data_IF_418645016617
#
_entry.id   IF_418645016617
#
_cell.length_a   1.000
_cell.length_b   1.000
_cell.length_c   1.000
_cell.angle_alpha   90.00
_cell.angle_beta   90.00
_cell.angle_gamma   90.00
#
_symmetry.space_group_name_H-M   'P 1'
#
loop_
_entity.id
_entity.type
_entity.pdbx_description
1 polymer ?
#
# COMPACT_ATOMS: atom_id res chain seq x y z
N UNK A 1 5.49 11.80 18.22
CA UNK A 1 6.55 11.00 17.53
C UNK A 1 6.59 10.00 18.88
N UNK A 2 6.03 8.59 18.52
CA UNK A 2 6.10 7.63 19.98
C UNK A 2 6.14 6.17 19.21
N UNK A 3 7.62 5.76 19.83
CA UNK A 3 7.50 4.13 19.35
C UNK A 3 6.82 3.46 20.01
N UNK A 4 6.16 2.81 19.04
CA UNK A 4 4.96 1.65 19.16
C UNK A 4 5.84 0.48 19.73
N UNK A 5 6.43 0.26 20.92
CA UNK A 5 7.54 -0.57 21.76
C UNK A 5 6.23 -1.28 22.64
N UNK A 6 5.72 -2.81 22.19
CA UNK A 6 5.09 -3.42 22.53
C UNK A 6 5.92 -4.19 23.78
N UNK A 7 6.94 -3.72 24.49
CA UNK A 7 8.17 -4.70 24.58
C UNK A 7 7.46 -4.83 26.21
N UNK A 8 8.01 -6.04 27.14
CA UNK A 8 8.24 -6.65 28.84
C UNK A 8 9.15 -5.95 29.30
N UNK A 9 8.44 -5.35 30.62
CA UNK A 9 9.32 -4.91 31.52
C UNK A 9 9.28 -5.00 32.73
N UNK A 10 9.99 -5.38 33.87
CA UNK A 10 10.20 -4.93 35.12
C UNK A 10 10.77 -3.96 35.72
N UNK A 11 10.26 -3.21 36.77
CA UNK A 11 11.57 -1.86 37.67
C UNK A 11 12.09 -2.17 38.72
N UNK A 12 13.66 -2.35 38.54
CA UNK A 12 14.10 -3.15 39.61
C UNK A 12 15.18 -1.49 39.70
N UNK A 13 15.51 -1.21 41.45
CA UNK A 13 15.91 -0.14 41.37
C UNK A 13 17.34 -0.45 41.91
N UNK A 14 18.31 0.29 41.04
CA UNK A 14 19.75 0.39 41.17
C UNK A 14 20.44 1.81 41.52
N UNK A 15 21.14 1.70 42.86
CA UNK A 15 21.82 2.88 43.07
C UNK A 15 23.37 3.06 41.90
N UNK A 16 23.51 3.71 41.68
CA UNK A 16 24.83 4.05 41.05
C UNK A 16 26.06 4.33 41.68
N UNK A 17 26.74 3.13 42.22
CA UNK A 17 27.54 3.22 43.20
C UNK A 17 28.70 4.27 42.87
N UNK A 18 28.50 5.45 43.84
CA UNK A 18 29.34 6.97 44.09
C UNK A 18 30.19 6.33 45.52
N UNK A 19 31.27 5.66 45.58
CA UNK A 19 31.61 5.27 47.14
C UNK A 19 32.19 6.50 47.79
N UNK A 20 31.03 6.16 48.82
CA UNK A 20 31.04 6.87 49.91
C UNK A 20 30.04 6.32 51.39
N UNK A 21 30.06 5.54 52.25
CA UNK A 21 29.30 4.96 53.22
C UNK A 21 28.37 5.52 53.62
N UNK A 22 29.07 6.87 54.29
CA UNK A 22 28.63 7.65 55.14
C UNK A 22 27.90 8.82 55.15
N UNK A 23 26.89 9.08 54.53
CA UNK A 23 25.52 9.90 54.58
C UNK A 23 24.37 9.66 54.78
N UNK A 24 23.50 9.07 55.50
CA UNK A 24 22.11 8.83 55.70
C UNK A 24 21.01 9.31 55.85
N UNK A 25 20.94 10.66 55.08
CA UNK A 25 19.90 11.35 55.29
C UNK A 25 20.41 12.57 53.80
N UNK A 26 18.73 12.77 53.64
CA UNK A 26 19.08 13.04 52.31
C UNK A 26 18.91 12.20 50.65
N UNK A 27 17.88 11.97 50.47
CA UNK A 27 17.99 10.66 48.82
C UNK A 27 16.83 11.16 48.03
N UNK A 28 16.96 11.82 47.26
CA UNK A 28 16.72 12.12 46.05
C UNK A 28 16.60 12.03 44.22
N UNK A 29 18.15 11.16 44.30
CA UNK A 29 18.24 10.67 43.06
C UNK A 29 18.71 9.13 42.89
N UNK A 30 17.11 8.66 42.42
CA UNK A 30 17.69 6.78 42.16
C UNK A 30 17.19 6.68 40.67
N UNK A 31 17.67 5.96 39.86
CA UNK A 31 17.51 5.85 38.54
C UNK A 31 17.46 4.16 39.06
N UNK A 32 16.26 4.11 37.40
CA UNK A 32 15.60 2.70 37.97
C UNK A 32 15.91 1.62 36.40
N UNK A 33 16.70 0.64 36.73
CA UNK A 33 17.01 0.18 34.91
C UNK A 33 15.64 -1.39 35.12
N UNK A 34 15.69 -1.41 33.74
CA UNK A 34 14.76 -2.63 33.60
C UNK A 34 15.88 -3.79 33.43
N UNK A 35 16.00 -5.05 33.57
CA UNK A 35 16.25 -6.28 33.26
C UNK A 35 15.29 -6.94 32.76
N UNK A 36 15.53 -7.26 31.56
CA UNK A 36 14.67 -8.91 30.74
C UNK A 36 15.17 -10.27 31.38
N UNK A 37 14.20 -10.99 31.91
CA UNK A 37 14.15 -12.07 33.20
C UNK A 37 13.03 -13.22 31.60
N UNK A 38 13.69 -13.54 31.72
CA UNK A 38 13.17 -15.14 31.06
C UNK A 38 11.94 -15.61 31.64
N UNK A 39 11.47 -15.56 32.70
CA UNK A 39 9.82 -15.47 33.42
C UNK A 39 8.99 -15.19 33.06
N UNK A 40 7.63 -15.80 33.73
CA UNK A 40 6.30 -14.95 32.93
C UNK A 40 5.53 -14.48 34.19
N UNK A 41 5.83 -13.16 34.00
CA UNK A 41 5.19 -12.24 35.75
C UNK A 41 4.22 -11.20 34.98
N UNK A 42 3.57 -10.37 35.39
CA UNK A 42 2.20 -9.82 34.79
C UNK A 42 2.69 -8.83 33.85
N UNK A 43 2.22 -8.67 32.70
CA UNK A 43 2.26 -7.82 31.97
C UNK A 43 1.58 -6.31 31.96
N UNK A 44 2.10 -5.43 32.14
CA UNK A 44 1.79 -3.90 32.02
C UNK A 44 2.46 -3.48 30.67
N UNK A 45 1.38 -2.63 29.74
CA UNK A 45 1.61 -2.20 28.89
C UNK A 45 2.27 -0.83 29.01
N UNK A 46 2.99 -0.34 28.52
CA UNK A 46 3.56 1.16 28.30
C UNK A 46 2.28 1.90 28.01
N UNK A 47 1.21 2.90 28.74
CA UNK A 47 0.57 3.50 28.05
C UNK A 47 0.98 4.93 27.83
N UNK A 48 0.56 5.73 26.85
CA UNK A 48 0.57 6.74 26.41
C UNK A 48 -0.13 7.34 25.63
N UNK A 49 -0.31 8.88 26.33
CA UNK A 49 -1.31 9.62 25.41
C UNK A 49 -0.70 10.46 24.33
N UNK A 50 -1.09 11.13 23.35
CA UNK A 50 -1.04 12.19 22.47
C UNK A 50 0.38 13.22 22.91
N UNK A 51 0.02 13.67 23.93
CA UNK A 51 0.92 14.57 24.58
C UNK A 51 1.84 14.34 25.32
N UNK A 52 1.54 13.13 26.27
CA UNK A 52 2.54 13.57 27.70
C UNK A 52 2.28 11.28 27.96
N UNK A 53 3.57 10.64 28.33
CA UNK A 53 3.45 9.37 28.90
C UNK A 53 2.82 9.39 30.53
N UNK A 54 1.86 8.26 30.08
CA UNK A 54 0.96 7.75 31.49
C UNK A 54 2.10 7.88 33.23
N UNK A 55 2.18 8.28 33.60
CA UNK A 55 3.40 7.50 34.88
C UNK A 55 2.84 6.94 35.50
N UNK A 56 4.09 5.51 35.78
CA UNK A 56 3.59 4.51 36.27
C UNK A 56 4.29 4.47 37.63
N UNK A 57 3.61 4.12 38.20
CA UNK A 57 3.66 4.11 40.36
C UNK A 57 4.88 2.56 40.40
N UNK A 58 6.19 3.33 41.05
CA UNK A 58 7.14 2.57 41.81
C UNK A 58 6.91 2.01 42.57
N UNK A 59 7.65 0.28 43.22
CA UNK A 59 7.11 0.08 44.62
C UNK A 59 7.41 1.08 46.11
N UNK A 60 7.71 2.02 45.71
CA UNK A 60 7.86 2.89 46.75
C UNK A 60 6.49 4.06 46.72
N UNK A 61 5.97 4.07 45.48
CA UNK A 61 4.62 4.94 46.21
C UNK A 61 4.78 6.46 45.01
N UNK A 62 6.23 7.04 44.22
CA UNK A 62 6.63 7.50 43.32
C UNK A 62 5.94 7.19 42.21
N UNK A 63 6.54 8.09 41.35
CA UNK A 63 6.08 7.84 40.07
C UNK A 63 7.14 7.94 38.77
N UNK A 64 7.30 7.00 37.84
CA UNK A 64 7.94 7.12 37.07
C UNK A 64 7.60 7.08 35.29
N UNK A 65 8.63 7.78 34.32
CA UNK A 65 7.82 6.91 33.09
C UNK A 65 9.79 6.58 32.03
N UNK A 66 9.20 6.17 31.28
CA UNK A 66 10.08 5.96 30.18
C UNK A 66 11.32 7.33 30.10
N UNK A 67 12.46 6.96 29.70
CA UNK A 67 13.50 8.23 29.83
C UNK A 67 13.60 8.51 28.40
N UNK A 68 13.30 7.65 27.11
CA UNK A 68 13.03 7.90 26.05
C UNK A 68 11.38 9.30 25.98
N UNK A 69 10.45 8.96 26.76
CA UNK A 69 9.83 9.62 27.22
C UNK A 69 9.72 11.00 27.55
N UNK A 70 10.82 10.67 29.05
CA UNK A 70 10.96 12.22 30.17
C UNK A 70 12.04 12.97 29.06
N UNK A 71 13.11 12.28 28.22
CA UNK A 71 13.68 13.64 27.06
C UNK A 71 12.72 14.12 25.71
N UNK A 72 11.34 13.46 25.35
CA UNK A 72 10.92 14.06 24.86
C UNK A 72 9.69 15.17 25.14
N UNK A 73 9.54 15.08 26.64
CA UNK A 73 8.76 16.04 27.00
C UNK A 73 10.00 16.92 27.37
N UNK A 74 10.81 16.63 28.01
CA UNK A 74 11.66 18.23 28.17
C UNK A 74 11.94 18.88 26.99
N UNK A 75 12.48 17.99 25.88
CA UNK A 75 12.48 18.86 24.74
C UNK A 75 11.11 19.88 24.29
N UNK A 76 9.92 19.13 24.60
CA UNK A 76 9.04 19.97 23.95
C UNK A 76 8.49 21.32 24.86
N UNK A 77 9.15 20.84 26.44
CA UNK A 77 8.73 22.19 26.79
C UNK A 77 9.99 23.28 26.46
N UNK A 78 10.95 22.72 26.63
CA UNK A 78 12.06 23.28 26.00
C UNK A 78 11.76 24.42 24.56
N UNK A 79 11.02 23.96 23.79
CA UNK A 79 10.45 24.24 22.10
C UNK A 79 9.47 25.13 22.60
N UNK A 80 8.64 24.95 23.35
CA UNK A 80 7.16 25.69 23.09
C UNK A 80 7.00 26.53 24.27
N UNK A 81 7.64 25.57 25.34
CA UNK A 81 7.52 26.88 26.87
C UNK A 81 7.92 28.08 27.34
N UNK A 82 9.69 27.41 26.83
CA UNK A 82 10.75 28.46 27.52
C UNK A 82 11.20 28.78 25.63
N UNK A 83 11.10 28.45 24.69
CA UNK A 83 11.47 28.90 23.14
C UNK A 83 12.85 29.08 23.06
N UNK A 84 13.55 28.60 24.08
CA UNK A 84 15.20 28.10 24.22
C UNK A 84 15.94 28.54 22.70
N UNK A 85 15.05 27.73 21.86
CA UNK A 85 15.67 28.09 20.30
C UNK A 85 15.62 29.26 19.77
N UNK A 86 14.74 29.65 19.86
CA UNK A 86 14.45 31.31 19.43
C UNK A 86 15.40 32.76 19.54
N UNK A 87 16.14 32.20 20.84
CA UNK A 87 17.13 33.01 21.16
C UNK A 87 18.31 32.72 21.07
N UNK A 88 18.99 32.12 20.13
CA UNK A 88 20.00 31.65 19.66
C UNK A 88 20.62 31.64 18.48
N UNK A 89 21.28 32.46 17.73
CA UNK A 89 21.78 32.34 17.19
C UNK A 89 22.70 31.00 15.99
N UNK A 90 23.15 30.51 15.05
CA UNK A 90 23.98 29.23 14.56
C UNK A 90 25.19 29.56 15.26
N UNK A 91 25.69 30.97 15.97
CA UNK A 91 27.33 31.68 16.24
C UNK A 91 27.12 31.47 17.85
N UNK A 92 26.21 31.05 18.35
CA UNK A 92 25.97 31.06 19.98
C UNK A 92 25.91 29.53 20.07
N UNK A 93 25.23 28.40 18.99
CA UNK A 93 25.00 27.23 18.94
C UNK A 93 26.25 26.10 20.41
N UNK A 94 27.31 26.74 20.43
CA UNK A 94 28.28 26.24 21.58
C UNK A 94 27.66 26.64 23.08
N UNK A 95 27.14 27.18 23.02
CA UNK A 95 27.04 28.16 23.79
C UNK A 95 25.42 27.28 24.97
N UNK A 96 24.58 27.47 23.81
CA UNK A 96 23.41 26.61 23.98
C UNK A 96 23.77 25.36 24.21
N UNK A 97 24.49 24.58 23.38
CA UNK A 97 25.09 23.03 23.72
C UNK A 97 25.55 22.53 24.68
N UNK A 98 26.41 23.65 25.48
CA UNK A 98 26.68 23.24 27.12
C UNK A 98 25.88 23.33 28.02
N UNK A 99 24.75 24.29 27.78
CA UNK A 99 23.48 24.38 28.77
C UNK A 99 22.91 23.35 28.48
N UNK A 100 22.30 22.93 27.26
CA UNK A 100 22.02 21.14 26.95
C UNK A 100 22.95 20.16 27.34
N UNK A 101 23.97 20.02 27.32
CA UNK A 101 25.28 18.78 27.67
C UNK A 101 24.59 17.73 29.16
N UNK A 102 23.88 18.33 29.81
CA UNK A 102 23.19 17.99 31.08
C UNK A 102 22.21 16.62 30.28
N UNK A 103 21.32 17.19 29.30
CA UNK A 103 20.68 15.93 28.51
C UNK A 103 21.43 15.07 27.76
N UNK A 104 22.09 15.58 27.26
CA UNK A 104 23.52 14.55 27.15
C UNK A 104 23.70 13.67 27.73
N UNK A 105 24.35 13.97 28.62
CA UNK A 105 25.06 12.96 29.85
C UNK A 105 23.80 11.87 30.49
N UNK A 106 22.90 12.40 30.89
CA UNK A 106 21.98 11.81 31.95
C UNK A 106 21.49 10.60 30.87
N UNK A 107 21.20 11.05 29.38
CA UNK A 107 20.46 9.95 28.58
C UNK A 107 21.49 9.40 27.53
N UNK A 108 22.30 9.65 27.53
CA UNK A 108 23.89 8.73 27.34
C UNK A 108 23.35 7.54 26.67
N UNK A 109 23.44 7.14 25.78
CA UNK A 109 23.83 5.82 25.31
C UNK A 109 24.92 4.63 25.84
N UNK A 110 25.46 4.64 27.38
CA UNK A 110 25.72 3.86 27.65
C UNK A 110 25.00 2.94 28.43
N UNK A 111 23.51 2.96 28.53
CA UNK A 111 22.66 1.84 28.63
C UNK A 111 22.04 1.03 27.65
N UNK A 112 22.25 0.04 26.92
CA UNK A 112 21.30 -0.18 25.97
C UNK A 112 20.52 -1.02 25.85
N UNK A 113 19.64 -0.81 26.94
CA UNK A 113 18.05 -1.46 27.58
C UNK A 113 17.53 0.24 27.91
N UNK A 114 15.80 0.12 28.14
CA UNK A 114 15.35 1.31 28.17
C UNK A 114 15.23 1.26 29.52
N UNK A 115 15.50 2.41 30.07
CA UNK A 115 15.60 2.99 31.91
C UNK A 115 14.20 3.38 31.85
N UNK A 116 13.91 3.58 32.93
CA UNK A 116 12.70 4.60 33.43
C UNK A 116 13.67 5.71 34.55
N UNK A 117 12.49 6.91 34.69
CA UNK A 117 12.78 8.25 35.36
C UNK A 117 12.09 8.94 35.97
N UNK A 118 12.17 8.53 37.54
CA UNK A 118 10.90 9.30 38.26
C UNK A 118 10.85 11.00 37.87
N UNK A 119 9.49 11.37 38.09
CA UNK A 119 8.89 12.60 38.01
C UNK A 119 10.02 13.68 38.62
N UNK A 120 10.51 13.31 39.51
CA UNK A 120 11.52 14.44 40.77
C UNK A 120 12.82 14.58 40.46
N UNK A 121 13.50 13.74 39.62
CA UNK A 121 14.46 13.57 38.79
C UNK A 121 14.61 14.76 37.45
N UNK A 122 13.33 14.24 36.52
CA UNK A 122 13.09 15.38 35.52
C UNK A 122 12.60 17.03 35.99
N UNK A 123 12.03 16.85 36.75
CA UNK A 123 12.16 18.25 37.30
C UNK A 123 13.41 18.94 37.61
N UNK A 124 13.93 18.28 38.38
CA UNK A 124 15.48 18.64 38.49
C UNK A 124 16.44 19.22 37.53
N UNK A 125 16.17 17.97 36.10
CA UNK A 125 16.81 18.72 35.45
C UNK A 125 16.46 19.59 34.18
N UNK A 126 14.87 19.56 34.63
CA UNK A 126 14.71 20.83 33.75
C UNK A 126 14.92 22.29 33.91
N UNK A 127 14.86 22.14 35.79
CA UNK A 127 15.12 22.83 36.38
C UNK A 127 16.51 23.32 36.41
N UNK A 128 17.35 22.52 36.27
CA UNK A 128 18.83 23.10 35.63
C UNK A 128 19.23 23.78 34.92
N UNK A 129 18.37 23.14 33.63
CA UNK A 129 18.81 23.66 31.91
C UNK A 129 18.03 25.11 32.09
N UNK A 130 16.70 25.36 32.72
CA UNK A 130 16.32 26.62 32.92
C UNK A 130 17.02 27.68 33.44
N UNK A 131 17.02 27.63 34.69
CA UNK A 131 18.35 28.40 35.77
C UNK A 131 19.69 28.32 34.92
N UNK A 132 20.23 27.67 34.19
CA UNK A 132 21.43 27.73 33.59
C UNK A 132 21.00 29.03 32.06
N UNK A 133 19.90 28.77 31.79
CA UNK A 133 19.58 29.81 30.82
C UNK A 133 19.14 31.18 31.27
N UNK A 134 18.72 31.71 32.58
CA UNK A 134 18.09 32.61 33.27
C UNK A 134 18.31 33.94 32.15
N UNK A 135 19.39 34.24 31.77
CA UNK A 135 19.46 35.42 31.27
C UNK A 135 19.63 35.21 29.70
N UNK A 136 18.84 34.16 29.17
CA UNK A 136 18.01 34.48 27.68
C UNK A 136 16.84 34.69 28.53
N UNK A 137 16.18 34.37 29.34
CA UNK A 137 14.71 34.52 29.45
C UNK A 137 13.59 35.74 28.87
N UNK A 138 14.67 36.99 29.25
CA UNK A 138 14.23 38.33 28.54
C UNK A 138 14.15 38.51 27.34
N UNK A 139 14.90 37.51 26.29
CA UNK A 139 14.64 37.63 24.82
C UNK A 139 13.24 37.12 24.30
N UNK A 140 13.17 38.35 23.58
CA UNK A 140 11.60 37.82 23.17
C UNK A 140 11.83 37.14 22.24
N UNK A 141 10.73 35.73 22.25
CA UNK A 141 10.25 35.03 21.04
C UNK A 141 8.49 34.81 20.78
N UNK A 142 8.94 34.59 19.39
CA UNK A 142 7.40 34.31 18.60
C UNK A 142 6.52 32.97 19.34
N UNK A 143 5.47 32.90 19.20
CA UNK A 143 4.52 31.84 19.50
C UNK A 143 4.04 31.39 17.82
N UNK A 144 4.14 30.09 17.93
CA UNK A 144 3.46 29.15 16.73
C UNK A 144 1.95 29.77 16.28
N UNK A 145 1.85 30.37 14.98
CA UNK A 145 0.25 30.72 14.80
C UNK A 145 -0.22 30.06 14.40
N UNK A 146 -1.84 30.22 14.78
CA UNK A 146 -2.89 28.88 14.42
C UNK A 146 -2.77 29.19 12.57
N UNK A 147 -3.00 27.80 12.23
CA UNK A 147 -3.64 27.83 11.05
C UNK A 147 -4.94 27.76 10.56
N UNK A 148 -4.78 28.35 9.27
CA UNK A 148 -6.39 28.56 8.82
C UNK A 148 -6.97 27.78 8.71
N UNK A 149 -8.52 27.69 8.28
CA UNK A 149 -9.47 27.42 8.38
C UNK A 149 -9.52 26.02 7.29
N UNK A 150 -8.57 26.56 5.85
CA UNK A 150 -8.28 25.61 4.87
C UNK A 150 -6.94 24.82 5.10
N UNK A 151 -6.73 25.14 6.53
CA UNK A 151 -5.11 24.56 7.11
C UNK A 151 -3.85 25.18 6.72
N UNK A 152 -2.80 24.36 6.41
CA UNK A 152 -1.33 24.91 5.96
C UNK A 152 -0.78 24.02 5.26
N UNK A 153 0.11 24.42 4.39
CA UNK A 153 1.18 23.92 3.50
C UNK A 153 2.46 23.82 3.96
N UNK A 154 3.69 23.05 2.86
CA UNK A 154 5.07 23.17 3.44
C UNK A 154 5.44 24.93 2.99
N UNK A 155 4.72 25.44 2.45
CA UNK A 155 4.75 27.10 2.24
C UNK A 155 4.74 27.65 3.47
N UNK A 156 3.74 27.27 4.21
CA UNK A 156 3.22 28.06 5.34
C UNK A 156 4.39 27.63 6.52
N UNK A 157 4.29 26.45 6.85
CA UNK A 157 5.77 25.64 7.71
C UNK A 157 6.80 26.25 7.82
N UNK A 158 7.20 26.38 6.57
CA UNK A 158 8.73 26.93 6.35
C UNK A 158 8.59 28.32 6.50
N UNK A 159 7.41 29.45 6.30
CA UNK A 159 6.79 31.07 6.66
C UNK A 159 6.94 30.59 8.06
N UNK A 160 6.11 29.57 8.85
CA UNK A 160 5.92 29.68 10.51
C UNK A 160 7.33 29.56 11.09
N UNK A 161 8.38 28.79 10.62
CA UNK A 161 10.10 28.19 10.80
C UNK A 161 10.60 29.47 10.73
N UNK A 162 10.60 30.20 9.78
CA UNK A 162 10.99 31.64 9.80
C UNK A 162 10.57 32.50 10.61
N UNK A 163 9.40 32.53 11.04
CA UNK A 163 8.66 33.30 11.49
C UNK A 163 8.99 33.55 13.34
N UNK A 164 9.39 32.22 13.52
CA UNK A 164 9.80 31.66 14.91
C UNK A 164 11.24 31.99 14.91
N UNK A 165 11.69 32.35 13.90
CA UNK A 165 13.26 33.20 14.13
C UNK A 165 14.56 31.81 14.36
N UNK A 166 13.81 30.81 14.50
CA UNK A 166 14.81 29.07 14.24
C UNK A 166 15.24 29.05 13.37
N UNK A 167 14.77 29.66 12.02
CA UNK A 167 15.86 29.73 11.11
C UNK A 167 17.29 30.08 11.08
N UNK A 168 17.66 31.01 12.49
CA UNK A 168 18.81 32.11 12.88
C UNK A 168 20.07 31.09 13.49
N UNK A 169 19.16 30.09 14.19
CA UNK A 169 19.86 28.94 14.72
C UNK A 169 20.42 27.40 13.68
N UNK A 170 19.44 27.17 13.26
CA UNK A 170 19.37 26.11 12.36
C UNK A 170 18.89 26.52 10.79
N UNK A 171 19.75 26.99 9.94
CA UNK A 171 19.79 26.94 8.58
C UNK A 171 18.87 26.03 7.86
N UNK A 172 19.42 25.19 8.28
CA UNK A 172 18.88 23.52 7.37
C UNK A 172 17.45 23.32 8.13
N UNK A 173 16.38 24.06 9.12
CA UNK A 173 15.75 23.86 9.31
C UNK A 173 14.32 23.69 8.26
N UNK A 174 14.62 24.57 7.18
CA UNK A 174 13.90 24.19 6.22
C UNK A 174 13.82 23.62 5.30
N UNK A 175 15.10 22.57 5.41
CA UNK A 175 14.99 21.56 4.18
C UNK A 175 14.21 20.32 4.53
N UNK A 176 14.21 20.17 6.27
CA UNK A 176 12.79 19.17 6.72
C UNK A 176 11.57 19.41 6.29
N UNK A 177 11.33 20.98 6.29
CA UNK A 177 9.79 20.73 6.15
C UNK A 177 8.78 20.36 5.25
N UNK A 178 9.49 19.52 3.91
CA UNK A 178 8.30 18.87 2.94
C UNK A 178 8.62 17.51 3.14
N UNK A 179 9.09 16.69 4.13
CA UNK A 179 9.03 15.85 4.68
C UNK A 179 8.53 15.93 6.11
N UNK A 180 8.72 16.44 6.49
CA UNK A 180 7.93 16.84 8.15
C UNK A 180 6.49 16.80 7.96
N UNK A 181 6.12 17.93 6.91
CA UNK A 181 5.01 18.27 5.91
C UNK A 181 3.86 16.97 5.96
N UNK A 182 4.73 16.40 4.71
CA UNK A 182 4.24 14.95 4.33
C UNK A 182 3.88 13.65 5.14
N UNK A 183 4.64 14.29 6.40
CA UNK A 183 4.19 12.80 7.58
C UNK A 183 3.24 13.47 7.80
N UNK A 184 3.47 14.59 8.59
CA UNK A 184 1.96 15.33 9.31
C UNK A 184 0.75 15.23 8.49
N UNK A 185 0.58 15.42 7.35
CA UNK A 185 -0.16 14.96 6.35
C UNK A 185 -1.06 13.79 6.37
N UNK A 186 0.06 13.05 6.17
CA UNK A 186 -0.55 10.90 6.27
C UNK A 186 -0.93 11.01 7.34
N UNK A 187 -0.79 11.29 8.78
CA UNK A 187 -1.69 11.09 9.73
C UNK A 187 -2.25 11.74 10.51
N UNK A 188 -2.99 13.42 9.46
CA UNK A 188 -4.01 13.87 9.69
C UNK A 188 -5.53 13.37 10.02
N UNK A 189 -6.32 13.79 11.32
CA UNK A 189 -7.23 13.15 11.19
C UNK A 189 -8.75 14.07 10.98
N UNK A 190 -8.44 15.21 10.37
CA UNK A 190 -9.59 16.11 9.58
C UNK A 190 -9.55 16.23 7.73
N UNK A 191 -10.19 16.52 7.01
CA UNK A 191 -9.67 16.86 6.08
C UNK A 191 -8.31 17.74 5.97
N UNK A 192 -8.70 19.01 6.52
CA UNK A 192 -7.31 19.89 6.88
C UNK A 192 -6.40 19.99 7.45
N UNK A 193 -5.17 20.12 7.45
CA UNK A 193 -4.06 20.24 8.52
C UNK A 193 -4.57 21.32 9.77
N UNK A 194 -5.06 21.38 11.16
CA UNK A 194 -5.07 22.05 12.26
C UNK A 194 -3.78 22.86 12.61
N UNK A 195 -4.02 23.87 13.28
CA UNK A 195 -3.15 24.14 13.84
C UNK A 195 -2.50 22.96 15.20
N UNK A 196 -3.08 21.90 15.82
CA UNK A 196 -2.38 20.88 16.50
C UNK A 196 -1.35 20.40 15.80
N UNK A 197 -1.79 20.35 14.43
CA UNK A 197 -0.55 19.39 13.50
C UNK A 197 0.25 20.62 12.88
N UNK A 198 -0.29 21.61 12.74
CA UNK A 198 1.48 22.57 12.90
C UNK A 198 2.08 22.63 14.28
N UNK A 199 1.69 22.49 15.27
CA UNK A 199 2.57 22.30 16.38
C UNK A 199 3.43 21.27 16.26
N UNK A 200 2.61 19.87 16.07
CA UNK A 200 3.52 18.60 15.69
C UNK A 200 4.73 18.83 14.57
N UNK A 201 4.46 19.33 13.45
CA UNK A 201 5.53 19.28 12.55
C UNK A 201 6.52 20.63 13.04
N UNK A 202 6.40 21.54 13.58
CA UNK A 202 7.28 22.56 14.09
C UNK A 202 8.21 21.69 15.10
N UNK A 203 7.45 20.87 15.99
CA UNK A 203 8.34 20.23 17.31
C UNK A 203 9.23 19.30 16.31
N UNK A 204 8.79 18.36 14.66
CA UNK A 204 9.49 17.66 14.55
C UNK A 204 10.46 18.25 14.18
N UNK A 205 10.49 19.53 12.95
CA UNK A 205 11.20 19.66 12.39
C UNK A 205 12.50 20.50 13.20
N UNK A 206 12.23 20.90 14.67
CA UNK A 206 13.26 21.00 15.30
C UNK A 206 13.99 20.22 16.24
N UNK A 207 13.28 18.97 17.01
CA UNK A 207 13.83 17.46 16.69
C UNK A 207 14.71 17.39 16.23
N UNK A 208 14.55 16.90 14.66
CA UNK A 208 15.61 16.75 13.83
C UNK A 208 16.95 17.69 13.84
N UNK A 209 16.85 18.75 14.02
CA UNK A 209 18.35 19.78 13.74
C UNK A 209 18.83 19.88 15.31
N UNK A 210 18.19 19.29 16.34
CA UNK A 210 18.85 19.02 17.18
C UNK A 210 19.58 17.73 17.30
N UNK A 211 18.86 16.87 16.95
CA UNK A 211 19.45 15.57 17.07
C UNK A 211 20.15 15.21 15.97
N UNK A 212 20.24 15.66 14.92
CA UNK A 212 21.30 16.23 14.15
C UNK A 212 22.43 16.80 14.88
N UNK A 213 22.51 17.52 15.68
CA UNK A 213 23.51 18.26 16.21
C UNK A 213 24.22 17.78 17.62
N UNK A 214 23.07 16.43 17.87
CA UNK A 214 23.48 16.13 19.28
C UNK A 214 24.25 13.86 18.80
N UNK A 215 24.80 14.50 18.58
CA UNK A 215 25.76 12.82 18.15
C UNK A 215 25.31 11.44 19.13
N UNK A 216 25.27 11.81 20.31
CA UNK A 216 25.44 11.00 21.78
C UNK A 216 23.99 10.69 22.13
N UNK A 217 23.11 10.78 21.42
CA UNK A 217 21.69 10.57 21.91
C UNK A 217 21.18 9.81 20.62
N UNK A 218 21.15 8.18 20.87
CA UNK A 218 21.00 7.15 19.74
C UNK A 218 19.24 7.11 19.59
N UNK A 219 18.57 8.31 19.92
CA UNK A 219 17.15 8.31 19.19
C UNK A 219 17.40 9.19 18.30
N UNK A 220 18.33 9.44 17.42
CA UNK A 220 18.49 10.18 16.23
C UNK A 220 18.17 9.16 14.73
N UNK A 221 18.79 7.83 14.92
CA UNK A 221 17.94 6.40 14.06
C UNK A 221 16.91 6.06 14.19
N UNK A 222 16.39 6.25 15.72
CA UNK A 222 14.65 6.02 15.70
C UNK A 222 13.43 7.01 15.21
N UNK A 223 13.80 8.26 15.36
CA UNK A 223 13.34 9.42 14.80
C UNK A 223 13.42 9.37 12.87
N UNK A 224 14.80 9.04 12.34
CA UNK A 224 14.88 8.21 11.08
C UNK A 224 13.74 7.14 10.53
N UNK A 225 14.14 6.28 11.61
CA UNK A 225 13.65 4.96 10.95
C UNK A 225 12.22 5.21 11.10
N UNK A 226 11.42 5.95 12.14
CA UNK A 226 10.12 6.35 12.37
C UNK A 226 9.45 6.62 10.32
N UNK A 227 10.46 8.50 10.53
CA UNK A 227 10.16 8.48 8.86
C UNK A 227 10.59 7.97 7.78
N UNK A 228 11.34 6.91 7.81
CA UNK A 228 11.22 5.99 6.81
C UNK A 228 10.73 4.77 6.74
N UNK A 229 9.87 3.96 7.61
CA UNK A 229 9.00 3.00 8.23
C UNK A 229 7.89 3.95 7.61
N UNK A 230 7.55 5.12 7.68
CA UNK A 230 5.84 5.75 7.94
C UNK A 230 6.16 5.48 5.83
N UNK A 231 7.23 6.15 5.47
CA UNK A 231 7.48 6.06 3.38
C UNK A 231 7.21 4.72 3.21
N UNK A 232 7.42 3.81 3.91
CA UNK A 232 7.35 2.70 3.25
C UNK A 232 6.25 1.78 3.47
N UNK A 233 5.37 2.02 4.80
CA UNK A 233 3.93 1.59 4.96
C UNK A 233 3.29 2.47 3.70
N UNK A 234 3.55 3.85 3.68
CA UNK A 234 2.57 4.52 2.11
C UNK A 234 2.68 3.90 1.12
N UNK A 235 4.04 3.51 0.85
CA UNK A 235 3.95 2.54 -0.39
C UNK A 235 3.41 1.05 -0.06
N UNK A 236 3.48 0.45 0.58
CA UNK A 236 2.56 -0.70 0.75
C UNK A 236 1.19 -0.29 0.59
N UNK A 237 0.74 0.78 1.29
CA UNK A 237 -0.85 0.87 0.85
C UNK A 237 -1.09 1.43 -0.57
N UNK A 238 -0.36 1.97 -1.16
CA UNK A 238 -0.46 2.24 -2.78
C UNK A 238 -0.53 0.98 -2.96
N UNK A 239 0.93 0.31 -2.98
CA UNK A 239 0.70 -1.11 -3.63
C UNK A 239 -0.09 -1.43 -3.41
N UNK A 240 -0.97 -2.10 -2.37
CA UNK A 240 -2.11 -2.77 -2.11
C UNK A 240 -3.51 -2.28 -2.94
N UNK A 241 -3.70 -1.26 -3.16
CA UNK A 241 -4.96 -0.75 -3.61
C UNK A 241 -4.63 -0.81 -4.70
N UNK A 242 -3.69 -0.56 -5.52
CA UNK A 242 -3.20 -0.94 -7.30
C UNK A 242 -3.55 -3.00 -7.65
N UNK A 243 -3.17 -3.67 -6.58
CA UNK A 243 -3.22 -4.85 -6.67
C UNK A 243 -4.70 -5.11 -6.65
N UNK A 244 -5.43 -5.06 -5.75
CA UNK A 244 -6.98 -4.83 -5.79
C UNK A 244 -7.76 -4.77 -6.94
N UNK A 245 -7.26 -3.74 -7.28
CA UNK A 245 -7.77 -3.30 -8.42
C UNK A 245 -7.58 -3.91 -9.68
N UNK A 246 -6.20 -4.17 -9.60
CA UNK A 246 -5.72 -5.34 -10.75
C UNK A 246 -6.31 -7.16 -10.54
N UNK A 247 -7.13 -7.46 -9.36
CA UNK A 247 -7.38 -8.48 -9.56
C UNK A 247 -8.95 -8.27 -9.48
N UNK A 248 -9.52 -7.04 -9.30
CA UNK A 248 -11.17 -7.07 -9.97
C UNK A 248 -10.97 -7.18 -11.35
N UNK A 249 -10.08 -6.50 -12.09
CA UNK A 249 -9.49 -6.88 -13.21
C UNK A 249 -9.86 -8.41 -14.14
N UNK A 250 -9.16 -8.50 -13.23
CA UNK A 250 -8.67 -10.38 -13.47
C UNK A 250 -9.99 -11.35 -13.57
N UNK A 251 -11.19 -10.64 -12.50
CA UNK A 251 -12.07 -11.71 -12.43
C UNK A 251 -13.36 -11.38 -13.34
N UNK A 252 -13.15 -10.00 -13.84
CA UNK A 252 -14.37 -9.59 -15.02
C UNK A 252 -13.51 -10.38 -16.02
N UNK A 253 -12.17 -10.82 -16.27
CA UNK A 253 -11.82 -11.46 -17.80
C UNK A 253 -12.34 -12.29 -17.67
N UNK A 254 -11.82 -13.39 -16.49
CA UNK A 254 -12.55 -15.03 -16.21
C UNK A 254 -13.64 -15.05 -16.65
N UNK A 255 -14.76 -14.37 -16.10
CA UNK A 255 -16.18 -14.14 -16.36
C UNK A 255 -16.49 -14.10 -17.77
N UNK A 256 -15.84 -12.79 -18.45
CA UNK A 256 -15.08 -12.90 -20.15
C UNK A 256 -15.21 -13.91 -20.59
N UNK A 257 -14.22 -15.00 -20.59
CA UNK A 257 -13.60 -15.73 -20.95
C UNK A 257 -14.27 -17.19 -20.94
N UNK A 258 -15.30 -17.05 -19.84
CA UNK A 258 -16.32 -18.47 -19.44
C UNK A 258 -16.93 -18.51 -20.33
N UNK A 259 -17.62 -17.21 -21.09
CA UNK A 259 -18.88 -16.82 -21.88
C UNK A 259 -18.36 -16.91 -23.00
N UNK A 260 -17.03 -16.89 -23.00
CA UNK A 260 -16.74 -17.40 -24.85
C UNK A 260 -16.65 -18.16 -25.02
N UNK A 261 -16.23 -19.17 -24.14
CA UNK A 261 -16.08 -20.74 -24.35
C UNK A 261 -17.48 -21.39 -24.15
N UNK A 262 -18.41 -20.78 -23.33
CA UNK A 262 -19.88 -21.20 -23.64
C UNK A 262 -20.46 -20.56 -24.92
N UNK A 263 -20.55 -19.89 -25.67
CA UNK A 263 -20.76 -19.14 -27.17
C UNK A 263 -19.50 -20.59 -28.29
N UNK A 264 -18.65 -20.20 -28.09
CA UNK A 264 -17.35 -21.17 -28.96
C UNK A 264 -18.39 -22.81 -28.88
N UNK A 265 -18.55 -23.01 -27.77
CA UNK A 265 -19.31 -25.20 -27.72
C UNK A 265 -20.84 -24.57 -28.42
N UNK A 266 -21.50 -23.84 -27.92
CA UNK A 266 -22.58 -23.92 -29.26
C UNK A 266 -22.76 -23.14 -30.85
N UNK A 267 -21.02 -22.60 -30.85
CA UNK A 267 -21.30 -22.55 -32.48
C UNK A 267 -20.48 -23.90 -32.99
N UNK A 268 -19.67 -24.82 -32.05
CA UNK A 268 -19.42 -25.65 -32.97
C UNK A 268 -20.29 -26.75 -32.79
N UNK A 269 -21.25 -27.05 -32.07
CA UNK A 269 -22.40 -27.87 -32.03
C UNK A 269 -23.03 -27.39 -33.39
N UNK A 270 -23.23 -25.83 -33.58
CA UNK A 270 -24.51 -25.91 -35.19
C UNK A 270 -23.75 -26.18 -36.05
N UNK A 271 -21.90 -25.77 -36.17
CA UNK A 271 -21.14 -26.66 -37.01
C UNK A 271 -21.30 -28.00 -37.49
N UNK A 272 -21.47 -28.51 -36.46
CA UNK A 272 -21.43 -30.12 -36.21
C UNK A 272 -22.63 -30.90 -37.39
N UNK A 273 -23.56 -30.24 -36.90
CA UNK A 273 -25.05 -30.49 -37.40
C UNK A 273 -24.97 -29.62 -38.51
N UNK A 274 -24.28 -28.77 -39.27
CA UNK A 274 -24.31 -28.70 -40.68
C UNK A 274 -23.42 -29.56 -41.13
N UNK A 275 -22.32 -29.56 -40.67
CA UNK A 275 -21.30 -30.70 -41.98
C UNK A 275 -22.21 -31.96 -41.99
N UNK A 276 -23.05 -32.55 -40.97
CA UNK A 276 -24.27 -33.94 -41.01
C UNK A 276 -24.72 -33.77 -42.27
N UNK A 277 -25.21 -32.59 -42.38
CA UNK A 277 -26.68 -32.24 -43.65
C UNK A 277 -26.01 -32.27 -44.61
N UNK A 278 -25.01 -31.54 -44.92
CA UNK A 278 -24.17 -31.13 -45.81
C UNK A 278 -23.33 -32.37 -46.66
N UNK A 279 -23.07 -33.64 -45.98
CA UNK A 279 -22.56 -35.30 -46.09
C UNK A 279 -23.70 -36.18 -46.55
N UNK A 280 -25.32 -35.42 -45.96
CA UNK A 280 -26.17 -36.55 -46.80
C UNK A 280 -26.51 -35.41 -48.26
N UNK A 281 -26.24 -34.09 -47.96
CA UNK A 281 -26.88 -34.03 -49.44
C UNK A 281 -25.62 -34.33 -50.49
N UNK A 282 -24.18 -34.41 -50.30
CA UNK A 282 -23.54 -35.12 -50.79
C UNK A 282 -23.88 -36.71 -51.45
N UNK A 283 -24.08 -37.30 -50.59
CA UNK A 283 -24.90 -38.97 -50.80
C UNK A 283 -25.49 -38.74 -51.69
N UNK A 284 -26.66 -38.17 -51.35
CA UNK A 284 -27.83 -38.09 -52.34
C UNK A 284 -27.78 -37.41 -53.81
N UNK A 285 -26.70 -35.94 -53.77
CA UNK A 285 -26.61 -35.72 -55.44
C UNK A 285 -25.55 -36.62 -55.89
N UNK A 286 -24.47 -37.40 -55.21
CA UNK A 286 -23.94 -38.84 -55.98
C UNK A 286 -24.84 -40.13 -56.66
N UNK A 287 -26.43 -40.07 -55.74
CA UNK A 287 -26.89 -41.21 -56.07
C UNK A 287 -27.95 -40.96 -57.39
N UNK A 288 -28.56 -39.54 -57.22
CA UNK A 288 -28.88 -38.76 -58.72
C UNK A 288 -27.81 -39.03 -59.72
N UNK A 289 -26.38 -38.33 -59.74
CA UNK A 289 -25.94 -38.90 -60.65
C UNK A 289 -25.48 -39.78 -61.36
N UNK A 290 -25.06 -41.12 -60.46
CA UNK A 290 -25.02 -42.28 -61.32
C UNK A 290 -26.91 -42.80 -61.36
N UNK A 291 -27.95 -42.43 -60.86
CA UNK A 291 -29.38 -42.45 -61.65
C UNK A 291 -29.45 -41.79 -63.31
N UNK A 292 -28.90 -40.59 -63.37
CA UNK A 292 -28.64 -39.69 -63.90
C UNK A 292 -27.80 -40.62 -65.60
N UNK A 293 -26.98 -41.10 -64.95
CA UNK A 293 -25.69 -41.38 -65.87
C UNK A 293 -26.76 -43.15 -66.71
N UNK A 294 -27.10 -43.71 -65.54
CA UNK A 294 -27.71 -45.13 -65.82
C UNK A 294 -29.19 -44.42 -67.08
N UNK A 295 -29.83 -44.01 -66.80
CA UNK A 295 -30.85 -43.01 -67.86
C UNK A 295 -30.48 -42.67 -69.07
N UNK A 296 -29.02 -42.18 -68.89
CA UNK A 296 -28.58 -41.33 -70.50
C UNK A 296 -28.35 -42.80 -71.23
N UNK A 297 -27.34 -43.60 -70.81
CA UNK A 297 -27.19 -45.08 -71.09
C UNK A 297 -28.70 -46.12 -71.61
N UNK A 298 -29.37 -46.28 -71.05
CA UNK A 298 -30.70 -46.37 -71.41
C UNK A 298 -31.17 -45.84 -72.36
N UNK A 299 -30.69 -44.19 -72.55
CA UNK A 299 -31.64 -43.51 -73.97
C UNK A 299 -30.86 -43.96 -74.59
N UNK A 300 -29.22 -44.16 -74.96
CA UNK A 300 -28.58 -44.19 -75.44
C UNK A 300 -29.13 -45.84 -76.39
N UNK A 301 -29.42 -46.58 -75.51
CA UNK A 301 -29.44 -47.91 -76.10
C UNK A 301 -30.64 -48.54 -76.99
N UNK A 302 -31.92 -47.60 -76.25
CA UNK A 302 -33.39 -47.51 -76.83
C UNK A 302 -33.03 -46.84 -78.51
N UNK A 303 -32.12 -45.30 -78.45
CA UNK A 303 -31.76 -44.94 -79.52
C UNK A 303 -31.33 -45.72 -80.66
N UNK A 304 -30.08 -46.67 -80.25
CA UNK A 304 -29.58 -47.82 -80.98
C UNK A 304 -30.34 -48.47 -81.45
N UNK A 305 -31.37 -49.11 -80.31
CA UNK A 305 -32.97 -50.03 -81.40
C UNK A 305 -33.57 -49.34 -81.87
N UNK A 306 -34.08 -48.01 -82.01
CA UNK A 306 -34.57 -47.49 -82.92
C UNK A 306 -34.24 -47.51 -84.38
N UNK A 307 -33.00 -47.17 -84.09
CA UNK A 307 -32.22 -47.11 -85.58
C UNK A 307 -32.17 -48.43 -86.25
N UNK A 308 -31.84 -49.32 -85.16
CA UNK A 308 -31.72 -50.69 -86.19
C UNK A 308 -33.21 -51.01 -86.22
N UNK A 309 -34.06 -50.51 -86.12
CA UNK A 309 -35.58 -51.26 -86.24
C UNK A 309 -35.90 -50.56 -87.76
N UNK A 310 -35.25 -49.30 -87.72
CA UNK A 310 -35.48 -48.02 -88.97
C UNK A 310 -34.13 -49.01 -90.12
N UNK A 311 -33.28 -49.85 -89.58
CA UNK A 311 -32.11 -50.48 -91.24
C UNK A 311 -32.91 -51.82 -91.84
N UNK A 312 -33.57 -52.48 -90.61
CA UNK A 312 -33.90 -53.68 -91.09
C UNK A 312 -35.23 -53.91 -92.29
N UNK A 313 -35.09 -52.67 -93.27
CA UNK A 313 -35.44 -53.36 -94.05
C UNK A 313 -37.14 -53.86 -94.39
N UNK A 314 -37.92 -52.78 -93.56
CA UNK A 314 -39.31 -52.94 -94.04
C UNK A 314 -39.80 -51.61 -95.25
N UNK A 315 -40.34 -51.93 -95.69
CA UNK A 315 -40.16 -51.22 -97.47
C UNK A 315 -40.73 -49.62 -96.91
N UNK A 316 -40.38 -48.87 -98.00
CA UNK A 316 -40.27 -47.69 -97.86
C UNK A 316 -41.45 -46.95 -97.31
N UNK A 317 -40.82 -46.34 -96.39
CA UNK A 317 -41.32 -45.28 -95.15
C UNK A 317 -42.72 -44.52 -95.69
N UNK A 318 -43.51 -44.20 -96.67
CA UNK A 318 -44.38 -44.11 -97.52
C UNK A 318 -45.96 -45.30 -97.07
N UNK A 319 -45.81 -46.27 -96.67
CA UNK A 319 -46.93 -47.25 -96.88
C UNK A 319 -47.44 -47.09 -95.47
N UNK A 320 -48.99 -46.77 -95.20
CA UNK A 320 -49.48 -46.71 -93.96
C UNK A 320 -49.65 -47.93 -93.66
N UNK A 321 -49.20 -49.30 -94.04
CA UNK A 321 -49.80 -50.66 -93.07
C UNK A 321 -47.85 -50.75 -92.23
N UNK A 322 -47.25 -50.69 -92.82
CA UNK A 322 -45.77 -50.80 -92.63
C UNK A 322 -45.24 -49.63 -91.19
N UNK A 323 -45.87 -48.16 -91.38
CA UNK A 323 -46.12 -46.85 -90.25
C UNK A 323 -46.34 -47.53 -89.12
N UNK A 324 -47.88 -48.52 -89.03
CA UNK A 324 -48.71 -48.96 -87.87
C UNK A 324 -47.54 -50.32 -87.45
N UNK A 325 -47.42 -50.74 -88.14
CA UNK A 325 -46.78 -52.39 -87.21
C UNK A 325 -45.34 -51.82 -86.99
N UNK A 326 -44.78 -50.59 -87.33
CA UNK A 326 -43.43 -50.21 -86.35
C UNK A 326 -43.63 -49.58 -85.70
N UNK A 327 -45.12 -48.44 -85.28
CA UNK A 327 -45.57 -47.68 -84.50
C UNK A 327 -45.97 -48.89 -83.24
N UNK A 328 -46.71 -50.17 -83.29
CA UNK A 328 -47.51 -50.90 -82.58
C UNK A 328 -46.22 -51.68 -82.11
N UNK A 329 -45.08 -52.19 -82.64
CA UNK A 329 -43.85 -52.81 -82.04
C UNK A 329 -43.09 -51.86 -81.51
N UNK A 330 -42.88 -50.53 -81.62
CA UNK A 330 -42.00 -50.02 -80.52
C UNK A 330 -42.73 -49.81 -79.67
N UNK A 331 -44.31 -49.25 -79.53
CA UNK A 331 -45.45 -49.35 -77.82
C UNK A 331 -44.88 -50.32 -77.25
N UNK A 332 -45.36 -51.43 -77.81
CA UNK A 332 -45.63 -52.73 -76.84
C UNK A 332 -44.03 -53.46 -76.52
N UNK A 333 -42.98 -52.50 -77.16
CA UNK A 333 -41.54 -52.71 -76.54
C UNK A 333 -41.32 -51.58 -75.34
N UNK A 334 -41.75 -50.42 -75.55
CA UNK A 334 -41.61 -49.67 -74.43
C UNK A 334 -42.22 -49.70 -73.08
N UNK A 335 -43.97 -50.12 -73.61
CA UNK A 335 -44.82 -51.00 -72.38
C UNK A 335 -43.99 -52.43 -71.39
N UNK A 336 -43.51 -52.96 -71.84
CA UNK A 336 -42.21 -54.09 -71.40
C UNK A 336 -41.37 -53.07 -70.32
N UNK A 337 -40.72 -52.41 -70.93
CA UNK A 337 -39.60 -51.63 -70.33
C UNK A 337 -40.02 -50.89 -68.55
N UNK A 338 -41.52 -49.95 -69.14
CA UNK A 338 -41.94 -49.32 -68.16
C UNK A 338 -42.87 -50.34 -66.38
N UNK A 339 -42.90 -51.51 -66.60
CA UNK A 339 -43.24 -52.35 -65.74
C UNK A 339 -41.91 -52.95 -65.04
#
# INVERSE_FOLDING_TARGET
MYFQDTGEFELECYEQNTANPERTELWPNRNFRVRFYEEPREQVPIQRTKHAAIPIQTPFGDHCILAADALFEILNRLIFCHRIFQKFQESTWPVLSAHLAQLSEFFSTNEKSPFFVTMGKIESIEESIINSLENYKKIPANSVRNAKKDGFTVKNLRNELVNLGVASLFPEIQEYAEAVYSEVFKLKKQEFLRTCDLFDAVEKCLLLCIFKRFPNVNYYEAINLDINQNEMQTQIVDLTSQLEDKNLKIEELKDHVNQLNRREKISNNKISKKENHVKKLQEKNQELLIRNSHLEQSNMNLLEEITAISREGLGSPEDPKNRLLRLEKIWNRILMDIN
#
